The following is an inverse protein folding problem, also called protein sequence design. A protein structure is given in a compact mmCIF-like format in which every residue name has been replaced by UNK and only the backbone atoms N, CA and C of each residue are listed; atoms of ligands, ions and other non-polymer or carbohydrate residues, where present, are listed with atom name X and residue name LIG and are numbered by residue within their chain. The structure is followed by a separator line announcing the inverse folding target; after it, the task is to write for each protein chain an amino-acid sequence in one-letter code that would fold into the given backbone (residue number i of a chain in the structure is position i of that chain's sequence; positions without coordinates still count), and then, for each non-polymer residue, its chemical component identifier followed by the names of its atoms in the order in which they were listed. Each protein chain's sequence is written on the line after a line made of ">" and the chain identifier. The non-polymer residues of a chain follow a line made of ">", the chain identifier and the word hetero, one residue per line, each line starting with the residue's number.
data_IF_985191420412
#
_entry.id   IF_985191420412
#
_cell.length_a   1.000
_cell.length_b   1.000
_cell.length_c   1.000
_cell.angle_alpha   90.00
_cell.angle_beta   90.00
_cell.angle_gamma   90.00
#
_symmetry.space_group_name_H-M   'P 1'
#
loop_
_entity.id
_entity.type
_entity.pdbx_description
1 polymer ?
#
# COMPACT_ATOMS: atom_id res chain seq x y z
N UNK A 1 -5.21 -1.58 -10.65
CA UNK A 1 -4.50 -2.85 -10.57
C UNK A 1 -3.68 -2.54 -8.94
N UNK A 2 -4.02 -3.07 -8.11
CA UNK A 2 -3.23 -3.20 -7.18
C UNK A 2 -2.13 -4.01 -7.04
N UNK A 3 -0.36 -3.67 -6.80
CA UNK A 3 0.46 -4.24 -6.67
C UNK A 3 0.99 -4.67 -5.58
N UNK A 4 0.68 -5.67 -5.39
CA UNK A 4 0.76 -6.44 -4.20
C UNK A 4 1.77 -8.05 -4.15
N UNK A 5 2.65 -8.54 -4.88
CA UNK A 5 3.82 -9.54 -5.35
C UNK A 5 4.77 -9.11 -4.72
N UNK A 6 4.96 -8.35 -3.45
CA UNK A 6 6.13 -7.74 -2.68
C UNK A 6 6.45 -9.46 -1.87
N UNK A 7 7.79 -9.73 -1.57
CA UNK A 7 7.97 -10.72 -0.33
C UNK A 7 7.86 -9.94 0.65
N UNK A 8 7.91 -8.56 0.90
CA UNK A 8 7.90 -8.29 2.24
C UNK A 8 8.44 -8.66 3.68
N UNK A 9 9.83 -8.71 2.90
CA UNK A 9 10.89 -9.17 3.82
C UNK A 9 11.37 -8.51 5.07
N UNK A 10 11.16 -6.77 4.98
CA UNK A 10 11.56 -6.07 6.02
C UNK A 10 10.39 -6.32 6.75
N UNK A 11 9.25 -6.87 6.79
CA UNK A 11 8.21 -7.07 7.93
C UNK A 11 7.99 -8.89 8.39
N UNK A 12 9.51 -9.75 8.28
CA UNK A 12 9.47 -10.31 9.19
C UNK A 12 9.80 -10.73 10.51
N UNK A 13 9.07 -11.42 11.52
CA UNK A 13 9.24 -12.80 11.06
C UNK A 13 7.32 -12.50 10.61
N UNK A 14 6.57 -11.69 10.53
CA UNK A 14 4.82 -11.60 10.22
C UNK A 14 4.89 -12.18 8.93
N UNK A 15 5.56 -11.65 8.02
CA UNK A 15 5.72 -12.22 6.34
C UNK A 15 5.76 -13.91 6.07
N UNK A 16 6.33 -14.62 7.12
CA UNK A 16 6.38 -16.21 6.75
C UNK A 16 5.05 -16.88 6.70
N UNK A 17 4.18 -16.08 7.30
CA UNK A 17 2.95 -16.87 7.93
C UNK A 17 1.63 -16.26 6.68
N UNK A 18 1.72 -15.01 6.63
CA UNK A 18 0.74 -13.86 5.88
C UNK A 18 1.82 -13.39 4.58
N UNK A 19 0.98 -13.33 3.72
CA UNK A 19 2.08 -12.32 2.56
C UNK A 19 1.22 -10.89 3.06
N UNK A 20 2.33 -10.14 2.84
CA UNK A 20 2.51 -8.72 3.13
C UNK A 20 1.19 -8.24 3.40
N UNK A 21 0.50 -8.26 1.88
CA UNK A 21 -1.17 -7.32 2.16
C UNK A 21 -2.10 -8.13 2.70
N UNK A 22 -1.86 -9.50 3.01
CA UNK A 22 -2.90 -9.63 4.08
C UNK A 22 -2.74 -9.45 5.67
N UNK A 23 -0.97 -8.87 6.38
CA UNK A 23 -1.32 -8.76 7.40
C UNK A 23 -1.76 -8.16 8.02
N UNK A 24 -2.79 -8.49 9.01
CA UNK A 24 -4.16 -7.43 10.01
C UNK A 24 -3.13 -6.65 10.28
N UNK A 25 -4.25 -4.90 9.99
CA UNK A 25 -3.71 -4.16 11.09
C UNK A 25 -4.69 -3.75 11.66
N UNK A 26 -5.59 -3.86 12.42
CA UNK A 26 -6.34 -3.38 13.42
C UNK A 26 -7.47 -4.46 13.12
N UNK A 27 -7.21 -5.97 12.71
CA UNK A 27 -8.01 -6.84 12.37
C UNK A 27 -8.31 -6.88 11.21
N UNK A 28 -7.86 -5.86 10.24
CA UNK A 28 -8.10 -5.80 8.44
C UNK A 28 -6.93 -6.27 7.58
N UNK A 29 -7.19 -6.85 7.12
CA UNK A 29 -6.05 -7.25 5.86
C UNK A 29 -5.38 -6.22 5.41
N UNK A 30 -4.47 -6.03 4.98
CA UNK A 30 -3.79 -4.81 4.65
C UNK A 30 -4.56 -4.12 3.37
N UNK A 31 -4.41 -5.77 2.49
CA UNK A 31 -4.99 -5.12 1.18
C UNK A 31 -6.71 -4.87 0.85
N UNK A 32 -7.69 -4.77 2.16
CA UNK A 32 -8.80 -4.19 2.34
C UNK A 32 -8.59 -2.77 2.11
N UNK A 33 -7.89 -2.20 2.72
CA UNK A 33 -7.93 -0.83 2.58
C UNK A 33 -7.61 -0.07 1.43
N UNK A 34 -7.08 -0.80 0.39
CA UNK A 34 -6.95 -0.02 -1.04
C UNK A 34 -7.97 -0.35 -1.74
N UNK A 35 -8.67 -1.68 -1.81
CA UNK A 35 -10.02 -1.77 -2.01
C UNK A 35 -10.95 -1.01 -2.00
N UNK A 36 -11.09 -0.66 -0.13
CA UNK A 36 -12.20 0.32 -0.19
C UNK A 36 -12.18 1.77 -0.51
N UNK A 37 -10.73 1.95 -0.47
CA UNK A 37 -10.50 3.25 -1.24
C UNK A 37 -11.10 3.22 -3.02
N UNK A 38 -10.63 2.22 -3.46
CA UNK A 38 -11.02 2.12 -5.09
C UNK A 38 -12.01 2.04 -5.17
N UNK A 39 -12.95 1.13 -4.37
CA UNK A 39 -14.65 0.75 -4.25
C UNK A 39 -14.99 2.52 -4.00
N UNK A 40 -14.88 3.17 -2.68
CA UNK A 40 -15.59 4.26 -2.48
C UNK A 40 -15.20 5.25 -3.84
N UNK A 41 -14.08 5.38 -4.61
CA UNK A 41 -13.98 5.90 -5.90
C UNK A 41 -14.90 5.51 -6.77
N UNK A 42 -15.80 4.45 -6.97
CA UNK A 42 -16.16 3.59 -7.89
C UNK A 42 -15.66 3.13 -8.95
N UNK A 43 -14.40 2.65 -8.56
CA UNK A 43 -13.83 1.33 -8.87
C UNK A 43 -14.65 0.25 -9.13
N UNK A 44 -14.84 -0.21 -9.86
CA UNK A 44 -15.79 -2.15 -10.12
C UNK A 44 -14.90 -2.94 -10.36
N UNK A 45 -14.01 -2.44 -11.05
CA UNK A 45 -12.95 -3.95 -11.51
C UNK A 45 -10.87 -3.57 -10.97
N UNK A 46 -11.07 -4.80 -10.42
CA UNK A 46 -9.55 -4.53 -9.67
C UNK A 46 -8.90 -5.99 -10.08
N UNK A 47 -7.89 -5.49 -10.93
CA UNK A 47 -6.31 -6.71 -10.92
C UNK A 47 -5.65 -6.71 -9.55
N UNK A 48 -5.41 -7.73 -9.16
CA UNK A 48 -3.97 -7.91 -7.63
C UNK A 48 -2.96 -8.80 -8.59
N UNK A 49 -1.89 -8.49 -8.56
CA UNK A 49 -0.54 -9.35 -8.68
C UNK A 49 0.01 -10.25 -7.55
N UNK A 50 0.21 -11.37 -7.78
CA UNK A 50 0.15 -12.39 -6.78
C UNK A 50 1.55 -13.07 -7.06
N UNK A 51 2.37 -13.32 -5.95
CA UNK A 51 3.52 -14.15 -6.07
C UNK A 51 3.91 -15.30 -4.46
N UNK A 52 3.98 -14.16 -3.32
CA UNK A 52 4.12 -14.97 -2.23
C UNK A 52 3.10 -14.80 -1.61
N UNK A 53 2.74 -16.76 -1.03
CA UNK A 53 1.97 -17.21 -0.26
C UNK A 53 0.54 -16.78 -1.21
N UNK A 54 0.47 -17.04 -2.65
CA UNK A 54 -0.36 -16.09 -3.38
C UNK A 54 -1.84 -16.80 -3.07
N UNK A 55 -2.07 -17.91 -2.78
CA UNK A 55 -3.73 -18.48 -2.01
C UNK A 55 -4.15 -17.61 -0.71
N UNK A 56 -2.97 -16.81 0.26
CA UNK A 56 -3.73 -16.85 1.16
C UNK A 56 -4.15 -15.23 1.16
N UNK A 57 -2.91 -14.26 0.23
CA UNK A 57 -3.78 -13.14 -0.50
C UNK A 57 -4.92 -13.06 -1.58
N UNK A 58 -5.08 -14.59 -2.21
CA UNK A 58 -6.49 -14.58 -2.70
C UNK A 58 -7.69 -14.61 -1.89
N UNK A 59 -7.20 -15.10 -0.84
CA UNK A 59 -8.39 -15.49 0.13
C UNK A 59 -8.75 -13.74 0.86
N UNK A 60 -7.92 -13.77 1.52
CA UNK A 60 -8.14 -12.28 2.33
C UNK A 60 -8.60 -10.86 1.41
N UNK A 61 -8.05 -10.97 -0.05
CA UNK A 61 -8.52 -9.84 -1.08
C UNK A 61 -10.61 -10.81 -1.41
N UNK A 62 -10.27 -12.01 -1.50
CA UNK A 62 -12.05 -11.88 -2.06
C UNK A 62 -12.93 -11.77 -0.66
N UNK A 63 -12.52 -12.18 0.76
CA UNK A 63 -13.00 -12.34 1.65
C UNK A 63 -13.36 -10.74 2.02
N UNK A 64 -12.43 -9.69 1.76
CA UNK A 64 -12.73 -8.51 2.07
C UNK A 64 -13.07 -7.58 1.01
N UNK A 65 -13.53 -8.52 -0.04
CA UNK A 65 -13.91 -7.73 -1.36
C UNK A 65 -15.22 -6.80 -1.36
N UNK A 66 -14.97 -5.36 -1.63
CA UNK A 66 -15.81 -4.54 -1.56
C UNK A 66 -17.61 -5.27 -2.52
N UNK A 67 -18.44 -4.61 -2.38
CA UNK A 67 -19.69 -5.10 -2.90
C UNK A 67 -19.89 -4.69 -3.92
N UNK A 68 -20.21 -5.35 -5.24
CA UNK A 68 -20.01 -4.23 -6.76
C UNK A 68 -18.84 -4.87 -7.51
N UNK A 69 -17.92 -4.71 -6.30
CA UNK A 69 -16.33 -4.88 -7.24
C UNK A 69 -15.89 -6.44 -7.70
N UNK A 70 -15.38 -6.33 -9.30
CA UNK A 70 -14.84 -7.55 -9.44
C UNK A 70 -13.63 -7.65 -9.03
N UNK A 71 -12.78 -8.89 -8.58
CA UNK A 71 -11.60 -9.21 -8.56
C UNK A 71 -11.07 -9.89 -9.78
N UNK A 72 -9.69 -9.76 -10.32
CA UNK A 72 -9.03 -10.06 -10.97
C UNK A 72 -7.42 -10.57 -10.60
N UNK A 73 -6.72 -11.72 -10.55
CA UNK A 73 -5.71 -11.95 -9.75
C UNK A 73 -4.61 -12.40 -11.18
N UNK A 74 -3.66 -11.67 -11.16
CA UNK A 74 -2.24 -12.36 -11.94
C UNK A 74 -1.17 -12.80 -11.07
N UNK A 75 -1.14 -14.33 -11.28
CA UNK A 75 0.12 -14.79 -10.61
C UNK A 75 1.34 -15.08 -11.23
N UNK A 76 2.34 -14.27 -10.58
CA UNK A 76 4.17 -14.25 -10.69
C UNK A 76 4.44 -15.41 -10.48
N UNK A 77 4.77 -16.32 -11.27
CA UNK A 77 5.63 -17.58 -10.93
C UNK A 77 6.94 -17.15 -10.66
N UNK A 78 7.68 -15.95 -11.31
CA UNK A 78 8.87 -15.19 -11.24
C UNK A 78 8.33 -13.86 -11.12
N UNK A 79 9.14 -12.57 -9.79
CA UNK A 79 9.12 -11.46 -9.77
C UNK A 79 9.26 -10.91 -10.88
N UNK A 80 8.15 -10.69 -11.37
CA UNK A 80 8.29 -9.55 -12.79
C UNK A 80 8.73 -8.17 -12.58
N UNK A 81 9.06 -7.73 -11.16
CA UNK A 81 8.90 -6.30 -10.42
C UNK A 81 7.90 -5.52 -10.72
N UNK A 82 7.78 -4.39 -10.75
CA UNK A 82 6.82 -3.49 -11.05
C UNK A 82 6.11 -3.26 -12.46
N UNK A 83 6.82 -2.69 -12.82
CA UNK A 83 6.59 -2.59 -14.37
C UNK A 83 6.22 -3.70 -15.19
N UNK A 84 6.83 -4.45 -15.17
CA UNK A 84 6.49 -6.09 -16.00
C UNK A 84 5.18 -6.61 -15.20
N UNK A 85 4.81 -6.29 -14.38
CA UNK A 85 3.33 -6.54 -13.45
C UNK A 85 2.21 -6.20 -13.69
N UNK A 86 2.49 -4.42 -14.45
CA UNK A 86 1.98 -3.66 -15.11
C UNK A 86 1.71 -3.91 -16.60
N UNK A 87 2.38 -4.21 -17.23
CA UNK A 87 2.63 -5.05 -18.23
C UNK A 87 2.00 -6.24 -18.81
N UNK A 88 2.16 -7.06 -17.51
CA UNK A 88 1.05 -8.47 -17.99
C UNK A 88 -0.05 -8.26 -17.95
N UNK A 89 -0.82 -7.28 -17.53
CA UNK A 89 -2.57 -6.88 -17.28
C UNK A 89 -2.21 -5.47 -18.52
N UNK A 90 -1.87 -4.93 -18.86
CA UNK A 90 -2.10 -3.47 -19.47
C UNK A 90 -3.23 -3.93 -20.57
N UNK A 91 -3.40 -5.04 -21.52
CA UNK A 91 -4.96 -4.86 -21.83
C UNK A 91 -5.80 -4.97 -21.11
N UNK A 92 -5.89 -5.28 -19.81
CA UNK A 92 -7.11 -5.10 -18.85
C UNK A 92 -6.94 -3.85 -18.53
N UNK A 93 -5.99 -2.80 -18.38
CA UNK A 93 -5.42 -1.77 -17.77
C UNK A 93 -5.90 -0.88 -18.54
N UNK A 94 -6.44 -0.78 -20.30
CA UNK A 94 -6.87 -0.36 -21.07
C UNK A 94 -8.39 -0.04 -21.33
N UNK A 95 -8.80 -0.85 -20.94
CA UNK A 95 -10.69 -1.10 -20.74
C UNK A 95 -10.79 0.12 -20.11
N UNK A 96 -10.32 0.54 -19.46
CA UNK A 96 -10.30 2.44 -18.52
C UNK A 96 -9.35 3.37 -19.17
N UNK A 97 -9.94 4.60 -19.07
CA UNK A 97 -9.18 5.42 -19.26
C UNK A 97 -9.64 7.09 -18.22
N UNK A 98 -8.68 7.11 -17.16
CA UNK A 98 -7.73 6.87 -16.81
C UNK A 98 -7.74 5.40 -16.34
N UNK A 99 -6.63 4.94 -15.98
CA UNK A 99 -6.70 3.67 -15.02
C UNK A 99 -5.93 3.91 -13.21
N UNK A 100 -6.27 3.44 -12.74
CA UNK A 100 -5.20 3.79 -11.33
C UNK A 100 -4.06 2.28 -10.95
N UNK A 101 -2.79 2.83 -10.70
CA UNK A 101 -2.10 1.96 -10.15
C UNK A 101 -1.67 1.91 -8.68
N UNK A 102 -1.69 1.29 -7.81
CA UNK A 102 -2.40 1.15 -6.27
C UNK A 102 -0.86 0.21 -5.60
N UNK A 103 -0.30 0.76 -4.39
CA UNK A 103 -0.08 -0.27 -3.71
C UNK A 103 -0.83 -0.80 -2.48
N UNK A 104 -0.49 -2.37 -2.96
CA UNK A 104 -1.53 -3.23 -1.91
C UNK A 104 -0.79 -3.42 0.03
N UNK A 105 -0.27 -2.62 0.15
CA UNK A 105 0.91 -2.63 1.23
C UNK A 105 1.08 -1.59 2.12
N UNK A 106 0.10 -0.67 2.22
CA UNK A 106 0.24 0.78 2.98
C UNK A 106 -1.60 1.31 3.14
N UNK A 107 -1.63 1.97 3.88
CA UNK A 107 -3.42 2.67 4.44
C UNK A 107 -2.65 4.04 3.94
N UNK A 108 -3.63 4.58 2.71
CA UNK A 108 -3.61 5.56 1.48
C UNK A 108 -5.25 6.39 2.40
N UNK A 109 -5.61 7.69 2.25
CA UNK A 109 -6.68 8.20 2.48
C UNK A 109 -6.15 9.33 1.92
N UNK A 110 -7.40 10.01 0.73
CA UNK A 110 -7.36 11.18 -0.06
C UNK A 110 -8.26 11.80 -0.62
N UNK A 111 -8.87 12.62 -1.31
CA UNK A 111 -9.63 12.86 -2.45
C UNK A 111 -9.29 12.42 -3.70
N UNK A 112 -9.76 11.04 -3.62
CA UNK A 112 -9.21 10.61 -5.21
C UNK A 112 -10.10 10.57 -6.32
N UNK A 113 -10.99 11.51 -6.11
CA UNK A 113 -12.12 11.88 -7.03
C UNK A 113 -11.25 12.82 -7.41
N UNK A 114 -11.11 14.06 -6.49
CA UNK A 114 -10.09 15.05 -6.96
C UNK A 114 -9.42 14.98 -7.78
N UNK A 115 -8.29 14.10 -7.49
CA UNK A 115 -7.21 13.86 -7.88
C UNK A 115 -7.39 13.18 -9.57
N UNK A 116 -8.06 12.09 -9.65
CA UNK A 116 -8.68 12.13 -10.94
C UNK A 116 -9.20 12.92 -11.61
N UNK A 117 -9.54 14.25 -11.17
CA UNK A 117 -10.40 15.39 -12.64
C UNK A 117 -9.06 16.23 -12.32
N UNK A 118 -7.99 16.26 -11.21
CA UNK A 118 -6.95 17.62 -11.61
C UNK A 118 -5.87 16.55 -12.73
N UNK A 119 -6.14 14.80 -12.50
CA UNK A 119 -5.20 14.25 -13.67
C UNK A 119 -6.10 14.13 -14.89
N UNK A 120 -7.50 14.60 -15.32
CA UNK A 120 -7.84 14.57 -16.49
C UNK A 120 -7.83 16.40 -16.91
N UNK A 121 -7.89 17.65 -16.24
CA UNK A 121 -7.63 18.80 -16.55
C UNK A 121 -5.73 18.63 -16.54
N UNK A 122 -4.90 17.83 -16.60
CA UNK A 122 -3.56 18.19 -16.72
C UNK A 122 -2.93 17.89 -18.39
N UNK A 123 -3.78 17.22 -18.56
CA UNK A 123 -3.56 16.50 -20.01
C UNK A 123 -2.20 15.67 -20.09
N UNK A 124 -1.73 15.39 -18.92
CA UNK A 124 -0.62 14.10 -18.74
C UNK A 124 -1.40 13.09 -18.63
N UNK A 125 -0.33 12.50 -19.03
CA UNK A 125 -0.31 10.84 -19.20
C UNK A 125 -0.26 9.97 -18.58
N UNK A 126 0.58 10.47 -17.15
CA UNK A 126 0.62 10.01 -15.83
C UNK A 126 0.98 10.84 -14.96
N UNK A 127 -0.36 10.85 -14.23
CA UNK A 127 -0.01 11.39 -12.58
C UNK A 127 0.67 10.76 -11.42
N UNK A 128 1.20 11.13 -10.95
CA UNK A 128 2.09 10.97 -9.26
C UNK A 128 1.39 11.20 -8.64
N UNK A 129 0.89 10.70 -7.22
CA UNK A 129 0.68 11.35 -6.26
C UNK A 129 1.90 11.14 -5.21
N UNK A 130 2.44 12.11 -4.59
CA UNK A 130 3.65 12.33 -3.74
C UNK A 130 2.73 13.03 -2.10
N UNK A 131 3.71 12.67 -1.18
CA UNK A 131 3.33 13.43 0.00
C UNK A 131 4.56 14.16 0.46
N UNK A 132 4.76 15.12 1.57
CA UNK A 132 5.78 15.64 2.19
C UNK A 132 5.35 15.16 3.14
N UNK A 133 6.83 14.32 3.34
CA UNK A 133 7.32 13.68 4.40
C UNK A 133 8.27 13.63 5.18
N UNK A 134 8.20 13.73 6.40
CA UNK A 134 9.53 13.83 6.82
C UNK A 134 10.71 12.50 7.10
N UNK A 135 10.34 11.13 6.51
CA UNK A 135 11.02 9.95 6.24
C UNK A 135 11.42 9.55 4.45
N UNK A 136 11.28 11.32 3.95
CA UNK A 136 11.98 11.20 2.55
C UNK A 136 13.51 10.69 2.60
N UNK A 137 14.30 10.60 3.63
CA UNK A 137 15.64 10.25 3.49
C UNK A 137 15.51 8.67 3.25
N UNK A 138 14.40 7.63 3.69
CA UNK A 138 14.39 6.51 4.02
C UNK A 138 13.81 5.57 2.50
N UNK A 139 12.74 6.36 2.06
CA UNK A 139 12.15 6.14 1.24
C UNK A 139 12.63 6.65 0.00
N UNK A 140 13.39 7.27 -0.71
CA UNK A 140 13.71 8.27 -1.69
C UNK A 140 12.55 9.36 -2.05
N UNK A 141 12.69 10.49 -2.95
CA UNK A 141 11.80 11.25 -2.88
C UNK A 141 11.89 11.48 -4.57
N UNK A 142 10.87 11.85 -5.03
CA UNK A 142 10.48 12.25 -6.63
C UNK A 142 10.30 13.44 -6.58
N UNK A 143 11.22 14.20 -7.19
CA UNK A 143 11.05 16.11 -8.14
C UNK A 143 10.43 16.08 -8.84
N UNK A 144 9.74 17.09 -9.17
CA UNK A 144 8.61 17.71 -9.59
C UNK A 144 9.06 19.19 -9.72
N UNK A 145 9.30 19.98 -11.47
CA UNK A 145 9.24 21.86 -11.67
C UNK A 145 8.13 22.07 -11.14
N UNK A 146 8.31 23.37 -11.73
CA UNK A 146 7.10 24.71 -11.09
C UNK A 146 5.92 24.04 -11.90
N UNK A 147 5.72 23.46 -12.86
CA UNK A 147 4.62 23.19 -13.80
C UNK A 147 4.26 21.58 -13.32
N UNK A 148 4.72 21.16 -11.99
CA UNK A 148 4.84 19.55 -11.83
C UNK A 148 4.62 18.50 -12.83
N UNK A 149 5.88 19.02 -13.67
CA UNK A 149 6.53 17.57 -14.19
C UNK A 149 7.74 16.57 -13.54
N UNK A 150 8.18 15.51 -14.27
CA UNK A 150 8.50 14.66 -13.28
C UNK A 150 10.36 14.99 -13.88
N UNK A 151 11.00 15.24 -12.83
CA UNK A 151 12.56 16.07 -12.91
C UNK A 151 13.34 15.30 -12.45
N UNK A 152 13.18 14.11 -11.02
CA UNK A 152 13.90 13.49 -10.45
C UNK A 152 13.54 12.41 -9.63
N UNK A 153 14.15 10.90 -9.81
CA UNK A 153 13.56 9.76 -8.88
C UNK A 153 14.43 9.33 -8.20
N UNK A 154 14.73 9.79 -6.87
CA UNK A 154 15.94 10.08 -5.49
C UNK A 154 17.33 9.69 -6.75
N UNK A 155 17.70 9.14 -6.26
CA UNK A 155 19.45 8.81 -7.05
C UNK A 155 19.69 8.04 -8.11
N UNK A 156 18.70 7.65 -9.08
CA UNK A 156 18.34 7.00 -9.82
C UNK A 156 18.41 7.73 -11.55
N UNK A 157 17.56 8.71 -11.51
CA UNK A 157 17.14 9.52 -12.87
C UNK A 157 16.87 11.03 -12.23
N UNK A 158 17.74 11.67 -13.07
CA UNK A 158 17.59 13.07 -12.35
C UNK A 158 18.41 14.06 -13.64
N UNK A 159 17.15 14.99 -13.81
CA UNK A 159 17.25 16.17 -15.30
C UNK A 159 17.33 17.46 -14.21
N UNK A 160 17.76 17.84 -13.44
CA UNK A 160 17.56 19.34 -12.53
C UNK A 160 16.56 19.94 -12.32
N UNK A 161 16.65 20.90 -12.05
CA UNK A 161 15.30 21.94 -12.33
C UNK A 161 14.24 21.21 -11.45
N UNK A 162 14.04 20.72 -10.44
CA UNK A 162 13.19 20.34 -9.37
C UNK A 162 12.91 22.14 -9.08
N UNK A 163 11.83 22.17 -8.42
CA UNK A 163 11.40 23.32 -7.74
C UNK A 163 10.35 22.69 -6.35
N UNK A 164 10.09 21.41 -6.32
CA UNK A 164 9.55 20.85 -5.28
C UNK A 164 9.96 19.42 -5.22
N UNK A 165 9.47 18.35 -4.25
CA UNK A 165 9.73 17.40 -3.99
C UNK A 165 9.19 16.49 -3.35
N UNK A 166 8.56 15.17 -2.56
CA UNK A 166 7.68 14.47 -2.14
C UNK A 166 8.02 13.10 -2.18
N UNK A 167 7.86 12.28 -1.14
CA UNK A 167 7.31 10.60 -1.15
C UNK A 167 6.83 10.06 -2.04
N UNK A 168 6.71 9.10 -3.11
CA UNK A 168 5.84 8.10 -3.49
C UNK A 168 5.20 7.53 -2.96
N UNK A 169 4.04 7.85 -3.08
CA UNK A 169 2.76 7.14 -1.81
C UNK A 169 2.51 6.03 -3.07
N UNK A 170 2.95 5.50 -4.30
CA UNK A 170 2.66 4.42 -4.89
C UNK A 170 0.95 4.51 -5.32
N UNK A 171 0.60 5.65 -5.51
CA UNK A 171 -0.95 6.55 -6.70
C UNK A 171 0.13 6.58 -7.41
N UNK A 172 -0.98 5.99 -8.46
CA UNK A 172 -0.60 6.25 -9.80
C UNK A 172 -1.88 6.36 -10.56
N UNK A 173 -2.47 7.94 -11.10
CA UNK A 173 -3.69 7.61 -12.37
C UNK A 173 -2.76 7.61 -13.74
N UNK A 174 -2.90 6.92 -14.89
CA UNK A 174 -2.13 6.56 -16.24
C UNK A 174 -2.97 6.71 -17.08
N UNK A 175 -3.14 7.25 -17.98
CA UNK A 175 -4.10 7.58 -19.00
C UNK A 175 -3.82 6.46 -20.32
N UNK A 176 -4.93 5.67 -20.60
CA UNK A 176 -4.40 4.59 -21.63
C UNK A 176 -3.51 4.81 -22.89
N UNK A 177 -2.94 6.23 -23.26
CA UNK A 177 -2.48 5.91 -24.23
C UNK A 177 -0.83 5.95 -23.22
N UNK A 178 -0.63 6.16 -22.47
CA UNK A 178 0.84 6.07 -21.42
C UNK A 178 1.32 4.32 -21.32
N UNK A 179 0.05 3.45 -21.75
CA UNK A 179 0.36 1.70 -21.75
C UNK A 179 1.04 1.76 -22.58
N UNK A 180 1.22 2.38 -24.14
CA UNK A 180 1.40 2.25 -25.35
C UNK A 180 3.11 2.78 -25.32
N UNK A 181 4.22 3.21 -24.02
CA UNK A 181 5.59 3.44 -23.88
C UNK A 181 6.15 2.30 -23.11
N UNK A 182 5.34 1.35 -22.91
CA UNK A 182 5.81 0.20 -21.78
C UNK A 182 6.86 -0.31 -22.43
N UNK A 183 7.89 -0.62 -21.45
CA UNK A 183 9.03 -1.75 -21.84
C UNK A 183 8.74 -3.10 -22.44
N UNK A 184 9.25 -3.49 -23.86
CA UNK A 184 9.12 -4.85 -24.27
C UNK A 184 9.74 -5.60 -23.98
N UNK A 185 9.92 -5.36 -22.32
CA UNK A 185 10.53 -7.24 -21.28
C UNK A 185 9.34 -6.96 -20.96
N UNK A 186 9.92 -8.46 -19.82
CA UNK A 186 8.97 -9.06 -19.22
C UNK A 186 9.15 -8.31 -17.56
N UNK A 187 10.77 -7.78 -17.45
CA UNK A 187 11.20 -7.73 -15.91
C UNK A 187 11.63 -6.44 -16.24
N UNK A 188 11.06 -5.30 -15.59
CA UNK A 188 11.18 -3.54 -15.55
C UNK A 188 11.03 -2.98 -13.86
N UNK A 189 11.47 -2.00 -13.74
CA UNK A 189 10.86 -1.25 -12.65
C UNK A 189 9.97 -0.08 -13.33
N UNK A 190 8.85 -0.27 -12.95
CA UNK A 190 8.08 1.40 -13.43
C UNK A 190 8.79 2.64 -13.62
N UNK A 191 9.12 2.82 -12.43
CA UNK A 191 9.92 4.20 -12.32
C UNK A 191 11.18 4.57 -13.21
N UNK A 192 12.11 3.60 -13.50
CA UNK A 192 13.24 3.48 -13.89
C UNK A 192 13.22 3.42 -15.64
N UNK A 193 12.61 2.24 -15.34
CA UNK A 193 12.27 1.51 -16.70
C UNK A 193 11.26 2.13 -17.66
N UNK A 194 10.37 2.91 -17.54
CA UNK A 194 9.27 3.09 -18.25
C UNK A 194 8.69 4.85 -17.54
N UNK A 195 8.80 5.08 -16.82
CA UNK A 195 8.18 6.62 -16.30
C UNK A 195 9.31 7.35 -16.62
N UNK A 196 10.56 6.80 -16.07
CA UNK A 196 11.91 8.41 -16.25
C UNK A 196 11.96 7.97 -17.78
N UNK A 197 12.11 7.33 -18.48
CA UNK A 197 12.23 7.48 -20.15
C UNK A 197 11.42 8.30 -20.65
N UNK A 198 9.83 7.95 -20.56
CA UNK A 198 8.73 8.14 -20.99
C UNK A 198 9.13 10.22 -20.53
N UNK A 199 9.27 10.86 -19.22
CA UNK A 199 9.93 12.26 -19.09
C UNK A 199 10.27 12.79 -19.43
N UNK A 200 11.40 12.17 -19.97
CA UNK A 200 12.31 12.85 -21.35
C UNK A 200 11.70 13.10 -22.33
N UNK A 201 11.35 11.46 -23.08
CA UNK A 201 10.86 11.92 -24.63
C UNK A 201 9.56 12.62 -25.17
N UNK A 202 8.59 12.30 -23.64
CA UNK A 202 7.20 13.06 -24.08
C UNK A 202 6.90 14.26 -23.04
N UNK A 203 7.56 14.25 -21.90
CA UNK A 203 7.25 15.34 -21.19
C UNK A 203 5.72 15.36 -20.17
N UNK A 204 5.53 13.93 -20.57
CA UNK A 204 3.69 14.27 -19.96
C UNK A 204 3.74 13.15 -18.21
N UNK A 205 4.53 12.96 -17.83
CA UNK A 205 4.44 12.65 -16.62
C UNK A 205 4.83 13.17 -15.43
N UNK A 206 3.92 13.70 -14.68
CA UNK A 206 4.41 14.43 -13.32
C UNK A 206 3.61 14.25 -11.74
N UNK A 207 2.73 14.83 -11.50
CA UNK A 207 2.52 14.83 -9.92
C UNK A 207 1.76 15.89 -9.08
N UNK A 208 1.84 15.36 -8.19
CA UNK A 208 1.26 16.86 -7.27
C UNK A 208 2.04 16.09 -5.78
N UNK A 209 2.25 16.83 -4.76
CA UNK A 209 2.66 16.50 -3.53
C UNK A 209 1.29 17.35 -3.04
N UNK A 210 0.87 16.15 -2.11
CA UNK A 210 -0.32 16.26 -1.10
C UNK A 210 0.11 16.77 0.07
N UNK A 211 -0.74 17.97 1.32
CA UNK A 211 -0.08 18.03 2.07
C UNK A 211 -0.54 16.88 2.96
N UNK A 212 -0.10 16.88 4.23
CA UNK A 212 0.33 15.67 5.23
C UNK A 212 -1.22 15.77 5.63
N UNK A 213 -1.51 16.87 6.31
CA UNK A 213 -3.02 17.24 7.03
C UNK A 213 -4.40 16.65 6.04
N UNK A 214 -4.19 16.62 4.80
CA UNK A 214 -5.16 16.59 3.86
C UNK A 214 -5.17 14.95 2.97
N UNK A 215 -3.71 14.16 2.76
CA UNK A 215 -3.03 12.97 2.59
C UNK A 215 -2.55 12.32 3.58
N UNK A 216 -3.52 11.40 3.98
CA UNK A 216 -3.15 10.26 4.74
C UNK A 216 -2.50 9.32 4.53
N UNK A 217 -0.91 8.72 4.55
CA UNK A 217 -0.32 7.86 4.31
C UNK A 217 0.76 6.94 5.17
N UNK A 218 0.38 5.85 5.77
CA UNK A 218 0.59 5.16 6.66
C UNK A 218 1.38 4.08 5.86
N UNK A 219 2.49 3.93 5.76
CA UNK A 219 3.36 2.65 5.03
C UNK A 219 3.46 1.60 6.34
N UNK A 220 3.35 0.43 6.15
CA UNK A 220 3.29 -0.68 6.77
C UNK A 220 4.46 -1.70 6.74
N UNK A 221 5.84 -1.27 6.45
CA UNK A 221 6.55 -2.11 6.03
C UNK A 221 7.77 -2.42 6.94
N UNK A 222 8.05 -1.94 7.81
CA UNK A 222 8.83 -2.83 9.29
C UNK A 222 7.78 -2.96 10.63
N UNK A 223 8.43 -4.15 11.44
CA UNK A 223 7.54 -3.99 12.90
C UNK A 223 7.39 -2.92 13.48
N UNK A 224 7.63 -1.85 13.49
CA UNK A 224 7.73 -0.43 13.83
C UNK A 224 5.99 0.08 13.30
N UNK A 225 6.64 0.21 12.11
CA UNK A 225 5.49 0.95 11.41
C UNK A 225 4.06 0.07 11.27
N UNK A 226 4.10 -1.45 11.48
CA UNK A 226 3.12 -1.98 11.52
C UNK A 226 2.41 -2.14 13.17
N UNK A 227 3.47 -1.85 13.88
CA UNK A 227 2.72 -1.10 15.26
C UNK A 227 2.31 0.12 15.58
N UNK A 228 2.52 1.22 14.80
CA UNK A 228 1.99 2.19 14.87
C UNK A 228 1.42 2.60 13.98
N UNK A 229 0.71 1.62 12.96
CA UNK A 229 -0.47 1.49 12.13
C UNK A 229 -1.41 0.70 12.73
N UNK A 230 -1.50 0.08 13.71
CA UNK A 230 -2.02 -0.41 14.64
C UNK A 230 -2.63 0.31 15.69
N UNK A 231 -1.53 1.36 16.39
CA UNK A 231 -2.31 1.70 17.76
C UNK A 231 -2.03 3.84 17.29
N UNK A 232 -1.56 4.18 16.69
CA UNK A 232 -1.87 5.17 15.61
C UNK A 232 -2.87 5.85 15.60
N UNK A 233 -3.40 6.86 15.01
CA UNK A 233 -4.78 7.60 14.64
C UNK A 233 -4.92 7.13 13.46
N UNK A 234 -6.33 6.81 13.32
CA UNK A 234 -6.74 6.52 12.01
C UNK A 234 -7.89 6.53 11.74
N UNK A 235 -8.57 8.00 10.71
CA UNK A 235 -8.83 8.19 10.34
C UNK A 235 -9.46 8.33 9.18
N UNK A 236 -10.38 7.44 7.94
CA UNK A 236 -10.33 7.20 7.12
C UNK A 236 -11.79 7.36 6.54
N UNK A 237 -12.01 8.63 5.15
CA UNK A 237 -13.25 9.16 4.85
C UNK A 237 -13.85 8.05 3.95
N UNK A 238 -13.45 6.40 3.80
CA UNK A 238 -13.89 5.71 2.91
C UNK A 238 -14.12 3.98 4.09
N UNK A 239 -13.52 4.15 4.74
CA UNK A 239 -13.95 3.05 6.05
C UNK A 239 -14.02 3.44 7.29
N UNK A 240 -15.07 3.22 7.76
CA UNK A 240 -15.22 2.60 9.19
C UNK A 240 -14.42 1.66 9.52
N UNK A 241 -13.05 1.98 10.53
CA UNK A 241 -11.87 0.50 10.28
C UNK A 241 -12.28 0.43 11.76
N UNK A 242 -12.75 1.23 12.90
CA UNK A 242 -13.61 0.50 14.08
C UNK A 242 -14.70 -0.52 13.62
N UNK A 243 -15.63 0.01 12.83
CA UNK A 243 -16.49 -0.98 12.81
C UNK A 243 -16.23 -2.13 11.73
N UNK A 244 -15.14 -1.98 10.91
CA UNK A 244 -14.92 -3.22 10.32
C UNK A 244 -13.96 -4.33 11.27
N UNK A 245 -13.27 -4.02 12.03
CA UNK A 245 -12.52 -4.65 13.12
C UNK A 245 -13.42 -5.63 14.06
N UNK A 246 -15.00 -4.62 14.24
CA UNK A 246 -15.55 -5.22 14.90
C UNK A 246 -16.68 -6.49 14.22
N UNK A 247 -16.69 -6.14 13.54
CA UNK A 247 -17.39 -7.19 11.89
C UNK A 247 -16.61 -8.58 12.29
N UNK A 248 -14.98 -8.27 12.25
CA UNK A 248 -14.01 -9.18 12.26
C UNK A 248 -14.03 -10.15 13.67
N UNK A 249 -14.76 -9.69 14.72
CA UNK A 249 -14.58 -10.56 15.57
C UNK A 249 -13.33 -9.96 16.36
N UNK A 250 -12.61 -8.88 16.07
CA UNK A 250 -11.36 -8.12 16.54
C UNK A 250 -11.86 -7.13 18.00
N UNK A 251 -10.92 -7.15 18.78
CA UNK A 251 -11.12 -6.20 20.09
C UNK A 251 -9.92 -5.05 19.61
N UNK A 252 -10.36 -3.59 19.51
CA UNK A 252 -9.20 -2.82 19.55
C UNK A 252 -9.61 -2.15 20.71
N UNK A 253 -8.41 -1.94 21.60
CA UNK A 253 -8.25 -1.11 22.72
C UNK A 253 -7.07 -0.51 22.43
N UNK A 254 -6.78 0.67 23.15
CA UNK A 254 -5.93 1.87 23.30
C UNK A 254 -4.52 0.60 23.69
N UNK A 255 -4.02 0.09 24.57
CA UNK A 255 -3.74 -0.97 24.62
C UNK A 255 -3.01 -2.35 24.27
N UNK A 256 -3.97 -2.36 23.46
CA UNK A 256 -4.27 -3.84 23.05
C UNK A 256 -5.06 -4.01 21.50
N UNK A 257 -5.19 -5.28 20.91
CA UNK A 257 -5.88 -5.47 19.58
C UNK A 257 -5.50 -6.86 19.84
N UNK A 258 -6.75 -7.56 20.33
CA UNK A 258 -7.13 -8.88 20.34
C UNK A 258 -7.78 -9.67 19.14
N UNK A 259 -7.34 -10.34 18.28
CA UNK A 259 -7.70 -10.85 17.04
C UNK A 259 -9.15 -12.06 17.22
N UNK A 260 -9.55 -12.26 16.80
CA UNK A 260 -10.53 -12.83 16.57
C UNK A 260 -10.53 -14.72 17.25
N UNK A 261 -11.02 -14.61 18.06
CA UNK A 261 -10.76 -16.43 18.84
C UNK A 261 -9.44 -16.42 19.72
N UNK A 262 -8.59 -15.34 19.72
CA UNK A 262 -7.60 -15.56 20.62
C UNK A 262 -8.08 -15.96 22.03
N UNK A 263 -7.55 -16.54 22.50
CA UNK A 263 -7.25 -16.83 23.94
C UNK A 263 -6.53 -16.30 24.72
N UNK A 264 -6.68 -14.81 25.80
CA UNK A 264 -5.87 -14.31 26.51
C UNK A 264 -5.94 -14.47 28.01
N UNK A 265 -5.37 -14.94 28.67
CA UNK A 265 -5.94 -15.39 29.83
C UNK A 265 -5.73 -13.94 31.06
N UNK A 266 -4.86 -12.89 31.06
CA UNK A 266 -4.07 -11.95 31.13
C UNK A 266 -3.93 -11.07 29.95
N UNK A 267 -5.73 -9.98 29.88
CA UNK A 267 -5.20 -9.39 28.52
C UNK A 267 -4.59 -7.84 29.24
N UNK A 268 -5.01 -7.73 30.54
CA UNK A 268 -3.77 -6.50 31.16
C UNK A 268 -2.49 -6.55 30.91
N UNK A 269 -1.61 -7.88 31.23
CA UNK A 269 -0.14 -7.67 31.17
C UNK A 269 -0.09 -7.60 29.38
N UNK A 270 -0.81 -6.61 28.82
CA UNK A 270 -0.10 -6.66 27.51
C UNK A 270 -0.28 -4.87 27.40
N UNK A 271 0.73 -4.18 26.86
CA UNK A 271 0.79 -3.11 26.57
C UNK A 271 1.13 -2.84 25.05
N UNK A 272 0.43 -2.21 24.27
CA UNK A 272 0.44 -1.92 22.45
C UNK A 272 0.80 -3.64 22.09
N UNK A 273 0.04 -4.34 22.40
CA UNK A 273 0.51 -5.26 21.84
C UNK A 273 -0.71 -6.08 20.82
N UNK A 274 -0.55 -6.61 19.76
CA UNK A 274 -1.46 -7.26 18.83
C UNK A 274 -0.98 -8.44 19.05
N UNK A 275 -2.68 -9.55 18.91
CA UNK A 275 -2.70 -10.53 18.87
C UNK A 275 -3.41 -11.01 17.90
N UNK A 276 -2.80 -12.08 16.90
CA UNK A 276 -3.40 -12.19 15.83
C UNK A 276 -4.67 -13.50 16.00
N UNK A 277 -5.29 -13.63 15.09
CA UNK A 277 -6.43 -14.61 15.19
C UNK A 277 -6.11 -16.17 15.70
N UNK A 278 -6.92 -16.38 16.18
CA UNK A 278 -7.15 -17.85 16.50
C UNK A 278 -5.28 -18.23 17.89
N UNK A 279 -4.60 -16.99 18.14
CA UNK A 279 -3.95 -17.53 19.09
C UNK A 279 -4.15 -17.54 20.28
N UNK A 280 -3.20 -18.51 21.13
CA UNK A 280 -3.71 -18.61 22.52
C UNK A 280 -2.01 -18.32 23.02
N UNK A 281 -2.28 -16.96 23.75
CA UNK A 281 -1.36 -17.00 24.68
C UNK A 281 -0.98 -18.12 26.20
N UNK A 282 0.00 -18.30 26.24
CA UNK A 282 -0.02 -18.98 27.75
C UNK A 282 -0.30 -18.19 28.83
N UNK A 283 -0.45 -19.08 29.90
CA UNK A 283 -0.61 -18.51 31.29
C UNK A 283 0.45 -17.53 31.74
N UNK A 284 0.51 -16.52 32.34
CA UNK A 284 1.59 -15.90 32.64
C UNK A 284 2.40 -14.83 31.74
N UNK A 285 1.60 -15.26 30.34
CA UNK A 285 2.49 -13.99 29.42
C UNK A 285 2.04 -12.48 29.47
N UNK A 286 3.12 -11.74 29.65
CA UNK A 286 3.21 -10.58 29.47
C UNK A 286 3.81 -10.03 28.45
N UNK A 287 3.69 -8.76 27.41
CA UNK A 287 4.59 -8.31 26.45
C UNK A 287 4.41 -7.07 26.42
N UNK A 288 5.24 -6.09 25.98
CA UNK A 288 5.27 -4.73 25.41
C UNK A 288 5.98 -4.72 23.69
N UNK A 289 5.34 -3.73 23.08
CA UNK A 289 5.57 -3.05 22.21
C UNK A 289 5.47 -4.06 21.29
N UNK A 290 4.81 -4.78 20.27
CA UNK A 290 5.19 -6.13 19.70
C UNK A 290 3.76 -6.76 19.19
N UNK A 291 3.79 -8.13 18.42
CA UNK A 291 2.69 -9.08 18.59
C UNK A 291 2.68 -10.64 18.43
N UNK A 292 2.01 -10.59 18.67
CA UNK A 292 1.77 -12.09 18.89
C UNK A 292 0.96 -13.25 17.82
N UNK A 293 1.71 -13.61 16.97
CA UNK A 293 1.61 -14.36 15.78
C UNK A 293 2.24 -15.84 15.32
N UNK A 294 1.98 -16.81 14.80
CA UNK A 294 2.26 -17.91 14.55
C UNK A 294 2.71 -18.34 15.80
N UNK A 295 1.77 -18.49 16.98
CA UNK A 295 2.40 -18.91 18.28
C UNK A 295 3.57 -18.30 19.10
N UNK A 296 4.24 -17.38 18.18
CA UNK A 296 5.16 -16.88 19.36
C UNK A 296 5.28 -15.37 19.46
N UNK A 297 5.54 -14.29 20.60
CA UNK A 297 5.83 -12.88 20.46
C UNK A 297 6.99 -12.66 19.64
N UNK A 298 7.01 -11.75 19.13
CA UNK A 298 7.32 -10.68 18.04
C UNK A 298 7.91 -9.36 18.47
N UNK A 299 8.62 -8.80 18.90
CA UNK A 299 9.08 -7.53 19.35
C UNK A 299 9.02 -6.95 18.01
N UNK A 300 8.05 -5.71 18.59
CA UNK A 300 8.14 -4.26 17.00
C UNK A 300 9.10 -3.31 18.10
N UNK A 301 10.27 -3.02 18.73
CA UNK A 301 11.13 -2.62 18.72
C UNK A 301 11.34 -0.89 17.74
N UNK A 302 11.63 -0.03 18.84
CA UNK A 302 12.18 0.97 18.43
C UNK A 302 13.17 0.93 18.07
N UNK A 303 13.91 0.79 16.95
CA UNK A 303 14.86 0.26 16.17
C UNK A 303 15.09 1.02 14.62
N UNK A 304 15.04 2.17 14.82
CA UNK A 304 15.42 3.25 13.59
C UNK A 304 15.48 4.64 13.48
N UNK A 305 15.45 5.12 14.57
CA UNK A 305 16.13 6.49 15.01
C UNK A 305 17.19 6.26 14.35
N UNK A 306 17.50 6.80 13.29
CA UNK A 306 18.83 7.03 12.61
C UNK A 306 19.04 8.48 11.97
#
# INVERSE_FOLDING_TARGET
>A
MIVAAGRGERLQPLTRWLPKPAVPVRGIPLIAYPLALLASAGVTEIVINLHHLPEALRRAASEWCPEGVELRFSHEPELLQTGGAIRRVADFLRESDPCLILGGDMILDLDLAGFLERHRSSGRAVSLLLRDDPRSDRFGSIGLDAEGLLRRIAGRFDLGGESQAGVYTWLNVVSASALDSLPDREVFNHLDDWLAPRAVERGDVGGEVGDPRETTWIPVGTPGEYLEANFGPLSLSYLDADAAARRAGVQVQPERILGARSTVPQPDALERVVVWDDEILPSGFSGHDGVYAGGAFHACGAGEAA
#
